data_IF_331233758897
#
_entry.id   IF_331233758897
#
_cell.length_a   1.000
_cell.length_b   1.000
_cell.length_c   1.000
_cell.angle_alpha   90.00
_cell.angle_beta   90.00
_cell.angle_gamma   90.00
#
_symmetry.space_group_name_H-M   'P 1'
#
loop_
_entity.id
_entity.type
_entity.pdbx_description
1 polymer ?
#
# COMPACT_ATOMS: atom_id res chain seq x y z
N UNK A 1 -1.87 -16.20 -7.67
CA UNK A 1 -1.89 -14.90 -8.30
C UNK A 1 -2.29 -14.22 -7.03
N UNK A 2 -1.80 -12.72 -7.03
CA UNK A 2 -2.17 -12.23 -5.70
C UNK A 2 -3.65 -12.26 -5.26
N UNK A 3 -3.66 -11.97 -3.83
CA UNK A 3 -4.97 -12.36 -3.63
C UNK A 3 -5.02 -10.86 -2.57
N UNK A 4 -6.14 -10.69 -2.42
CA UNK A 4 -6.65 -9.87 -1.37
C UNK A 4 -7.76 -10.00 -0.39
N UNK A 5 -7.16 -9.67 0.70
CA UNK A 5 -8.10 -9.45 1.86
C UNK A 5 -9.07 -8.73 1.72
N UNK A 6 -10.48 -8.27 1.83
CA UNK A 6 -11.25 -7.33 2.57
C UNK A 6 -12.21 -7.70 3.44
N UNK A 7 -13.16 -7.22 3.99
CA UNK A 7 -14.08 -7.45 4.79
C UNK A 7 -15.24 -7.20 3.92
N UNK A 8 -16.23 -8.43 3.78
CA UNK A 8 -17.34 -8.32 3.72
C UNK A 8 -18.29 -7.16 3.56
N UNK A 9 -18.46 -6.88 4.68
CA UNK A 9 -19.34 -5.99 5.11
C UNK A 9 -19.19 -4.45 4.58
N UNK A 10 -17.96 -4.55 4.56
CA UNK A 10 -16.88 -2.80 3.72
C UNK A 10 -17.17 -3.30 2.35
N UNK A 11 -16.93 -4.23 1.75
CA UNK A 11 -16.96 -4.41 0.52
C UNK A 11 -18.47 -4.41 0.08
N UNK A 12 -19.64 -4.64 0.23
CA UNK A 12 -20.75 -4.28 0.07
C UNK A 12 -21.33 -3.19 0.54
N UNK A 13 -21.36 -2.50 1.62
CA UNK A 13 -20.77 -1.18 2.07
C UNK A 13 -20.64 -0.34 1.02
N UNK A 14 -19.26 -0.66 0.08
CA UNK A 14 -18.41 0.08 -1.13
C UNK A 14 -19.36 -0.23 -2.30
N UNK A 15 -19.90 -1.43 -2.48
CA UNK A 15 -20.49 -1.55 -3.95
C UNK A 15 -22.14 -0.88 -4.02
N UNK A 16 -22.34 -0.60 -2.49
CA UNK A 16 -23.66 0.08 -2.37
C UNK A 16 -25.10 -1.13 -2.37
N UNK A 17 -24.73 -2.62 -2.45
CA UNK A 17 -25.37 -3.42 -2.06
C UNK A 17 -25.24 -4.42 -1.26
N UNK A 18 -25.87 -5.53 -0.97
CA UNK A 18 -25.84 -6.78 0.04
C UNK A 18 -25.83 -7.61 -0.96
N UNK A 19 -24.92 -8.72 -1.16
CA UNK A 19 -24.98 -9.60 -1.99
C UNK A 19 -24.80 -11.01 -1.17
N UNK A 20 -25.77 -12.13 -1.73
CA UNK A 20 -25.12 -13.45 -1.39
C UNK A 20 -23.99 -13.88 -1.64
N UNK A 21 -23.43 -14.91 -1.13
CA UNK A 21 -22.49 -15.34 -1.58
C UNK A 21 -21.90 -15.74 -3.20
N UNK A 22 -23.44 -16.92 -3.32
CA UNK A 22 -23.27 -17.22 -4.66
C UNK A 22 -23.67 -16.20 -5.65
N UNK A 23 -24.50 -15.24 -5.22
CA UNK A 23 -24.23 -13.91 -6.42
C UNK A 23 -23.09 -13.02 -6.61
N UNK A 24 -22.20 -13.17 -5.42
CA UNK A 24 -20.91 -12.67 -4.99
C UNK A 24 -19.47 -13.15 -5.80
N UNK A 25 -19.75 -15.01 -6.23
CA UNK A 25 -18.93 -15.52 -6.85
C UNK A 25 -19.52 -15.40 -8.14
N UNK A 26 -20.83 -15.44 -8.54
CA UNK A 26 -20.91 -14.99 -9.98
C UNK A 26 -20.65 -14.22 -10.93
N UNK A 27 -20.48 -12.82 -9.57
CA UNK A 27 -19.84 -11.44 -10.04
C UNK A 27 -18.31 -11.55 -10.39
N UNK A 28 -17.66 -12.03 -9.51
CA UNK A 28 -16.74 -12.36 -9.44
C UNK A 28 -15.77 -13.27 -10.95
N UNK A 29 -16.60 -14.12 -11.24
CA UNK A 29 -16.21 -14.91 -12.41
C UNK A 29 -16.95 -14.16 -13.30
N UNK A 30 -17.77 -13.47 -13.47
CA UNK A 30 -18.17 -12.50 -14.94
C UNK A 30 -17.01 -11.43 -14.84
N UNK A 31 -16.59 -11.19 -14.02
CA UNK A 31 -15.48 -9.70 -13.97
C UNK A 31 -13.95 -10.50 -14.35
N UNK A 32 -14.00 -12.38 -13.63
CA UNK A 32 -12.39 -12.43 -14.03
C UNK A 32 -11.63 -12.19 -12.70
N UNK A 33 -12.19 -12.65 -11.48
CA UNK A 33 -11.44 -12.54 -10.36
C UNK A 33 -12.56 -13.93 -9.84
N UNK A 34 -11.29 -14.44 -8.17
CA UNK A 34 -11.66 -15.73 -8.19
C UNK A 34 -12.34 -15.34 -6.70
N UNK A 35 -13.09 -15.55 -5.65
CA UNK A 35 -13.56 -15.58 -4.56
C UNK A 35 -12.70 -17.32 -4.04
N UNK A 36 -11.58 -16.66 -3.38
CA UNK A 36 -10.37 -18.10 -3.11
C UNK A 36 -10.77 -18.70 -1.64
N UNK A 37 -11.35 -17.73 -0.91
CA UNK A 37 -11.77 -18.45 0.77
C UNK A 37 -12.67 -17.48 1.19
N UNK A 38 -13.25 -17.75 2.26
CA UNK A 38 -14.05 -16.67 3.15
C UNK A 38 -13.60 -17.27 4.78
N UNK A 39 -13.09 -15.98 5.15
CA UNK A 39 -12.30 -16.97 6.83
C UNK A 39 -13.22 -15.52 7.68
N UNK A 40 -12.63 -15.42 8.73
CA UNK A 40 -12.88 -14.42 10.23
C UNK A 40 -11.82 -13.82 10.39
N UNK A 41 -11.62 -12.97 10.88
CA UNK A 41 -10.57 -12.34 12.00
C UNK A 41 -9.81 -13.00 12.50
N UNK A 42 -10.54 -13.49 13.46
CA UNK A 42 -10.04 -14.38 14.86
C UNK A 42 -9.56 -15.49 14.15
N UNK A 43 -10.37 -16.31 13.25
CA UNK A 43 -9.69 -17.96 12.19
C UNK A 43 -8.22 -17.30 11.87
N UNK A 44 -8.25 -15.84 11.17
CA UNK A 44 -7.05 -15.41 10.82
C UNK A 44 -5.47 -15.84 11.96
N UNK A 45 -6.12 -14.94 13.14
CA UNK A 45 -5.11 -14.53 14.14
C UNK A 45 -5.09 -15.65 14.49
N UNK A 46 -6.01 -16.87 14.70
CA UNK A 46 -6.12 -17.96 15.48
C UNK A 46 -4.63 -18.85 14.42
N UNK A 47 -4.76 -18.97 13.05
CA UNK A 47 -3.96 -19.55 12.02
C UNK A 47 -2.35 -18.88 12.21
N UNK A 48 -2.27 -17.85 12.33
CA UNK A 48 -1.17 -17.00 12.70
C UNK A 48 -0.09 -17.72 14.21
N UNK A 49 -1.11 -17.56 15.06
CA UNK A 49 -0.67 -18.06 16.37
C UNK A 49 -0.74 -19.50 16.84
N UNK A 50 -1.21 -20.36 15.55
CA UNK A 50 -1.27 -22.26 16.23
C UNK A 50 -2.07 -22.60 17.23
N UNK A 51 -3.24 -21.93 17.11
CA UNK A 51 -4.20 -22.09 18.18
C UNK A 51 -5.35 -22.69 17.73
N UNK A 52 -5.45 -23.32 18.55
CA UNK A 52 -6.78 -24.88 17.61
C UNK A 52 -8.21 -24.43 17.14
N UNK A 53 -9.16 -24.87 16.59
CA UNK A 53 -10.45 -24.56 15.98
C UNK A 53 -11.20 -24.36 17.31
N UNK A 54 -11.92 -22.74 17.32
CA UNK A 54 -13.21 -23.35 17.92
C UNK A 54 -14.27 -22.28 17.57
N UNK A 55 -15.51 -22.69 17.68
CA UNK A 55 -16.83 -21.88 16.84
C UNK A 55 -16.47 -20.02 16.76
N UNK A 56 -17.15 -19.75 15.87
CA UNK A 56 -17.32 -18.63 15.57
C UNK A 56 -18.30 -17.53 16.30
N UNK A 57 -17.78 -16.63 17.00
CA UNK A 57 -18.75 -16.11 18.06
C UNK A 57 -19.63 -14.81 16.43
N UNK A 58 -21.09 -14.92 16.96
CA UNK A 58 -21.78 -13.76 15.65
C UNK A 58 -21.19 -12.67 15.87
N UNK A 59 -20.46 -11.78 16.26
CA UNK A 59 -19.82 -11.01 15.85
C UNK A 59 -18.52 -10.69 15.55
N UNK A 60 -18.57 -11.31 14.13
CA UNK A 60 -16.81 -11.83 13.90
C UNK A 60 -17.10 -11.12 12.23
N UNK A 61 -16.06 -9.71 12.19
CA UNK A 61 -16.07 -9.12 10.85
C UNK A 61 -15.42 -10.47 10.04
N UNK A 62 -16.40 -10.79 8.60
CA UNK A 62 -16.15 -11.81 7.74
C UNK A 62 -15.18 -11.07 6.78
N UNK A 63 -13.84 -11.42 6.81
CA UNK A 63 -13.23 -11.73 5.00
C UNK A 63 -13.24 -12.49 4.32
N UNK A 64 -13.38 -11.96 2.82
CA UNK A 64 -13.17 -12.28 1.51
C UNK A 64 -11.85 -12.20 1.58
N UNK A 65 -11.19 -12.93 0.77
CA UNK A 65 -9.80 -13.62 0.23
C UNK A 65 -10.26 -13.33 -1.44
N UNK A 66 -9.88 -12.48 -1.88
CA UNK A 66 -10.44 -12.57 -3.92
C UNK A 66 -8.75 -12.59 -4.34
N UNK A 67 -8.69 -13.92 -5.10
CA UNK A 67 -7.68 -13.52 -5.68
C UNK A 67 -7.52 -12.62 -7.58
N UNK A 68 -6.73 -12.13 -7.57
CA UNK A 68 -6.79 -11.43 -8.51
C UNK A 68 -5.35 -10.91 -10.17
N UNK A 69 -6.22 -10.65 -11.19
CA UNK A 69 -4.90 -11.16 -11.81
C UNK A 69 -3.68 -9.82 -11.80
N UNK A 70 -2.56 -11.02 -11.95
CA UNK A 70 -1.34 -10.26 -11.43
C UNK A 70 -0.79 -8.95 -12.35
N UNK A 71 -1.84 -8.67 -13.68
CA UNK A 71 -1.52 -7.30 -14.20
C UNK A 71 -2.46 -6.63 -14.56
N UNK A 72 -3.46 -6.52 -12.99
CA UNK A 72 -4.55 -5.73 -12.16
C UNK A 72 -4.05 -5.01 -11.53
N UNK A 73 -3.15 -4.52 -11.67
CA UNK A 73 -2.53 -3.29 -10.12
C UNK A 73 -3.58 -3.08 -8.96
N UNK A 74 -4.53 -2.08 -9.92
CA UNK A 74 -5.68 -1.48 -9.50
C UNK A 74 -6.62 -1.98 -8.67
N UNK A 75 -6.81 -3.33 -8.52
CA UNK A 75 -7.37 -4.44 -7.92
C UNK A 75 -7.17 -4.76 -6.79
N UNK A 76 -5.89 -4.55 -6.38
CA UNK A 76 -4.92 -4.85 -4.84
C UNK A 76 -5.98 -4.70 -3.95
N UNK A 77 -6.85 -3.43 -3.68
CA UNK A 77 -6.93 -2.81 -2.45
C UNK A 77 -8.84 -2.93 -2.57
N UNK A 78 -9.35 -2.37 -1.57
CA UNK A 78 -10.64 -2.38 -1.63
C UNK A 78 -11.65 -1.47 -2.69
N UNK A 79 -10.55 -0.57 -2.57
CA UNK A 79 -10.94 1.33 -3.28
C UNK A 79 -11.06 1.00 -4.59
N UNK A 80 -10.07 0.14 -5.10
CA UNK A 80 -9.97 -0.16 -6.63
C UNK A 80 -10.81 -1.49 -7.27
N UNK A 81 -11.06 -2.55 -6.42
CA UNK A 81 -11.89 -3.62 -6.47
C UNK A 81 -13.65 -3.02 -6.46
N UNK A 82 -13.96 -1.99 -5.80
CA UNK A 82 -15.15 -2.08 -5.53
C UNK A 82 -15.63 -0.63 -6.77
N UNK A 83 -14.11 0.46 -6.97
CA UNK A 83 -14.36 0.91 -8.37
C UNK A 83 -14.96 -0.19 -9.49
N UNK A 84 -14.08 -0.37 -9.73
CA UNK A 84 -13.77 -1.69 -10.98
C UNK A 84 -15.32 -2.26 -10.92
N UNK A 85 -15.51 -2.79 -9.93
CA UNK A 85 -16.78 -3.78 -9.88
C UNK A 85 -18.28 -2.91 -10.12
N UNK A 86 -18.16 -1.58 -9.62
CA UNK A 86 -19.29 -0.66 -9.82
C UNK A 86 -19.36 -0.17 -11.37
N UNK A 87 -17.95 0.51 -11.92
CA UNK A 87 -18.30 0.75 -13.17
C UNK A 87 -18.08 -0.47 -13.94
N UNK A 88 -18.03 -1.85 -13.57
CA UNK A 88 -18.60 -3.40 -14.50
C UNK A 88 -20.02 -3.35 -14.43
N UNK A 89 -20.35 -3.38 -13.09
CA UNK A 89 -22.58 -3.04 -12.85
C UNK A 89 -22.79 -2.34 -13.64
N UNK A 90 -22.11 -1.25 -14.24
CA UNK A 90 -22.75 0.12 -14.71
C UNK A 90 -23.54 1.04 -13.49
N UNK A 91 -23.04 0.95 -11.89
CA UNK A 91 -23.20 1.84 -11.29
C UNK A 91 -22.61 3.35 -11.89
N UNK A 92 -21.18 3.24 -11.91
CA UNK A 92 -20.83 4.09 -12.29
C UNK A 92 -20.15 4.39 -13.31
N UNK A 93 -19.77 5.66 -13.48
CA UNK A 93 -19.43 6.14 -14.75
C UNK A 93 -17.62 5.99 -14.69
N UNK A 94 -16.71 6.07 -16.01
CA UNK A 94 -15.44 5.53 -15.60
C UNK A 94 -14.63 7.31 -15.35
N UNK A 95 -13.69 6.86 -14.04
CA UNK A 95 -13.38 8.02 -13.00
C UNK A 95 -12.27 9.19 -14.38
N UNK A 96 -12.45 10.22 -14.54
CA UNK A 96 -11.49 11.24 -14.77
C UNK A 96 -10.66 11.37 -14.12
N UNK A 97 -9.02 11.26 -13.94
CA UNK A 97 -8.07 11.44 -13.09
C UNK A 97 -7.03 13.02 -13.74
N UNK A 98 -7.27 13.83 -13.35
CA UNK A 98 -6.54 15.06 -13.98
C UNK A 98 -5.62 15.69 -12.83
N UNK A 99 -4.68 16.14 -13.28
CA UNK A 99 -3.94 16.65 -12.14
C UNK A 99 -3.86 18.44 -12.54
N UNK A 100 -3.96 18.65 -10.44
CA UNK A 100 -4.60 20.10 -10.35
C UNK A 100 -3.22 20.99 -11.08
N UNK A 101 -4.21 22.12 -11.32
CA UNK A 101 -3.21 22.90 -11.76
C UNK A 101 -2.84 24.18 -10.50
N UNK A 102 -1.54 23.68 -10.79
CA UNK A 102 -0.71 24.54 -9.61
C UNK A 102 0.23 25.80 -10.04
N UNK A 103 0.38 27.28 -9.47
CA UNK A 103 1.52 27.76 -9.78
C UNK A 103 2.91 27.38 -9.65
N UNK A 104 3.62 27.74 -10.31
CA UNK A 104 4.83 27.30 -10.59
C UNK A 104 5.97 27.17 -9.29
N UNK A 105 5.67 28.93 -8.67
CA UNK A 105 5.84 28.87 -7.13
C UNK A 105 5.76 28.48 -6.03
N UNK A 106 4.52 27.52 -6.10
CA UNK A 106 3.62 26.73 -5.00
C UNK A 106 4.53 25.44 -5.60
N UNK A 107 5.09 25.17 -6.56
CA UNK A 107 5.62 23.92 -6.96
C UNK A 107 6.35 23.22 -5.78
N UNK A 108 6.21 22.40 -5.53
CA UNK A 108 7.33 21.49 -4.61
C UNK A 108 8.46 21.07 -5.49
N UNK A 109 9.71 20.74 -5.75
CA UNK A 109 10.42 20.55 -6.17
C UNK A 109 11.58 19.61 -5.67
N UNK A 110 11.72 18.06 -5.78
CA UNK A 110 13.04 17.34 -5.45
C UNK A 110 14.34 17.36 -6.53
N UNK A 111 15.47 17.91 -5.82
CA UNK A 111 16.17 18.04 -6.41
C UNK A 111 17.43 16.91 -6.52
N UNK A 112 17.11 15.74 -7.62
CA UNK A 112 18.21 14.99 -7.37
C UNK A 112 19.92 15.52 -7.99
N UNK A 113 20.64 14.31 -6.57
CA UNK A 113 22.02 14.88 -7.07
C UNK A 113 22.59 13.99 -7.85
N UNK A 114 23.71 14.00 -8.74
CA UNK A 114 24.51 13.21 -9.45
C UNK A 114 24.72 11.51 -8.96
N UNK A 115 25.42 12.02 -7.73
CA UNK A 115 25.48 10.71 -7.06
C UNK A 115 24.46 9.88 -6.62
N UNK A 116 23.42 9.74 -6.56
CA UNK A 116 22.58 8.25 -7.17
C UNK A 116 22.44 7.96 -8.32
N UNK A 117 22.84 8.19 -9.26
CA UNK A 117 22.86 7.96 -10.90
C UNK A 117 23.67 6.40 -10.35
N UNK A 118 24.30 6.17 -9.58
CA UNK A 118 25.28 4.83 -9.91
C UNK A 118 23.91 3.67 -8.63
N UNK A 119 23.25 4.42 -7.96
CA UNK A 119 22.81 3.54 -7.16
C UNK A 119 21.56 3.31 -7.53
N UNK A 120 20.85 4.17 -7.70
CA UNK A 120 19.24 4.99 -7.69
C UNK A 120 18.91 5.95 -8.00
N UNK A 121 19.41 5.77 -10.50
CA UNK A 121 19.51 6.76 -10.96
C UNK A 121 17.81 7.93 -11.07
N UNK A 122 16.46 7.54 -10.03
CA UNK A 122 15.64 8.26 -10.89
C UNK A 122 14.89 7.97 -9.60
N UNK A 123 14.06 8.81 -9.23
CA UNK A 123 12.56 9.55 -8.14
C UNK A 123 11.59 9.92 -8.54
N UNK A 124 10.33 9.42 -8.25
CA UNK A 124 9.41 10.11 -8.81
C UNK A 124 8.39 10.59 -7.49
N UNK A 125 7.69 11.86 -7.56
CA UNK A 125 7.09 12.22 -6.38
C UNK A 125 6.12 12.89 -6.97
N UNK A 126 4.39 12.73 -6.18
CA UNK A 126 3.12 13.11 -6.05
C UNK A 126 2.98 13.89 -4.93
N UNK A 127 2.18 14.67 -4.74
CA UNK A 127 1.34 15.23 -3.48
C UNK A 127 -0.34 15.19 -4.11
N UNK A 128 -0.65 14.38 -3.56
CA UNK A 128 -2.17 14.39 -2.71
C UNK A 128 -2.61 15.34 -1.91
N UNK A 129 -3.42 16.19 -2.15
CA UNK A 129 -3.81 17.31 -1.55
C UNK A 129 -5.49 16.70 -0.49
N UNK A 130 -5.47 17.43 0.99
CA UNK A 130 -6.77 17.41 0.99
C UNK A 130 -7.53 15.81 1.42
N UNK A 131 -6.99 14.93 1.92
CA UNK A 131 -7.17 13.97 2.11
C UNK A 131 -7.54 13.25 3.36
N UNK A 132 -8.49 12.92 3.77
CA UNK A 132 -9.13 12.14 5.31
C UNK A 132 -8.24 11.17 4.80
N UNK A 133 -7.84 10.48 6.12
CA UNK A 133 -7.85 9.61 6.72
C UNK A 133 -8.97 8.55 7.62
N UNK A 134 -9.45 7.89 7.47
CA UNK A 134 -10.02 7.30 8.64
C UNK A 134 -8.96 5.69 8.88
N UNK A 135 -9.41 5.46 9.96
CA UNK A 135 -8.29 4.17 10.69
C UNK A 135 -8.24 2.63 9.41
N UNK A 136 -9.19 2.87 8.94
CA UNK A 136 -9.69 1.40 7.77
C UNK A 136 -8.95 2.27 6.43
N UNK A 137 -9.08 3.02 5.77
CA UNK A 137 -8.22 3.77 4.87
C UNK A 137 -6.93 4.20 4.76
N UNK A 138 -6.42 4.02 6.16
CA UNK A 138 -5.21 3.92 5.94
C UNK A 138 -4.41 2.66 6.39
N UNK A 139 -5.30 1.86 6.91
CA UNK A 139 -4.60 0.51 6.64
C UNK A 139 -4.96 0.03 5.27
N UNK A 140 -5.64 0.10 4.61
CA UNK A 140 -5.94 0.02 3.24
C UNK A 140 -4.90 0.38 2.33
N UNK A 141 -4.67 1.53 2.21
CA UNK A 141 -3.73 2.77 2.07
C UNK A 141 -2.45 1.88 1.98
N UNK A 142 -1.50 1.75 3.24
CA UNK A 142 -0.52 0.65 3.62
C UNK A 142 -0.18 -0.46 2.98
N UNK A 143 -1.35 -1.23 2.89
CA UNK A 143 -1.61 -2.64 3.00
C UNK A 143 -1.30 -2.50 1.21
N UNK A 144 -2.04 -1.50 0.31
CA UNK A 144 -1.79 -1.45 -0.79
C UNK A 144 -0.51 -1.31 -1.59
N UNK A 145 0.41 -0.28 -0.64
CA UNK A 145 1.96 -0.16 -0.59
C UNK A 145 2.90 -1.46 -0.47
N UNK A 146 2.41 -2.18 0.47
CA UNK A 146 3.21 -3.08 0.91
C UNK A 146 2.56 -4.41 -0.14
N UNK A 147 1.66 -4.33 -0.44
CA UNK A 147 1.79 -5.48 -1.77
C UNK A 147 2.16 -4.83 -3.16
N UNK A 148 2.03 -3.65 -3.38
CA UNK A 148 2.73 -2.88 -4.49
C UNK A 148 4.12 -3.44 -4.39
N UNK A 149 4.82 -3.54 -3.38
CA UNK A 149 6.50 -3.52 -2.51
C UNK A 149 6.61 -4.82 -3.10
N UNK A 150 5.47 -6.08 -2.71
CA UNK A 150 5.77 -7.08 -2.66
C UNK A 150 5.86 -8.01 -4.05
N UNK A 151 4.81 -7.14 -4.84
CA UNK A 151 4.66 -7.78 -6.47
C UNK A 151 5.76 -6.97 -7.44
N UNK A 152 5.09 -6.06 -7.79
CA UNK A 152 5.25 -5.30 -9.13
C UNK A 152 7.22 -4.59 -8.93
N UNK A 153 7.28 -4.52 -7.68
CA UNK A 153 8.31 -3.84 -7.13
C UNK A 153 9.20 -4.32 -6.69
N UNK A 154 8.73 -5.88 -6.69
CA UNK A 154 9.74 -7.32 -6.39
C UNK A 154 10.61 -6.83 -5.28
N UNK A 155 9.62 -6.83 -4.00
CA UNK A 155 10.38 -6.92 -2.85
C UNK A 155 11.41 -5.71 -2.78
N UNK A 156 10.74 -4.54 -3.21
CA UNK A 156 11.57 -3.27 -3.22
C UNK A 156 12.97 -3.47 -3.42
N UNK A 157 13.02 -4.09 -4.80
CA UNK A 157 14.09 -4.39 -5.68
C UNK A 157 14.12 -4.00 -7.00
N UNK A 158 12.80 -3.12 -7.10
CA UNK A 158 12.81 -2.58 -8.30
C UNK A 158 12.39 -0.87 -8.26
N UNK A 159 11.76 -0.75 -7.18
CA UNK A 159 10.63 0.68 -7.02
C UNK A 159 10.48 0.18 -5.33
N UNK A 160 10.47 1.80 -4.73
CA UNK A 160 10.62 1.37 -3.29
C UNK A 160 9.39 2.71 -3.38
N UNK A 161 8.23 2.61 -2.27
CA UNK A 161 7.42 3.71 -2.66
C UNK A 161 7.53 4.36 -1.07
N UNK A 162 7.97 5.64 -0.77
CA UNK A 162 7.62 6.25 0.64
C UNK A 162 6.84 7.08 0.81
N UNK A 163 5.88 7.19 2.09
CA UNK A 163 4.58 7.95 1.94
C UNK A 163 5.11 8.50 3.55
N UNK A 164 4.63 10.17 2.83
CA UNK A 164 5.03 11.24 4.04
C UNK A 164 4.11 12.44 4.10
N UNK A 165 3.97 12.58 5.53
CA UNK A 165 2.90 13.67 5.85
C UNK A 165 3.46 15.06 5.32
N UNK A 166 3.05 15.72 4.35
CA UNK A 166 3.93 17.21 3.87
C UNK A 166 3.75 18.51 5.28
N UNK A 167 2.82 17.91 6.26
CA UNK A 167 2.44 18.97 6.99
C UNK A 167 3.91 19.11 7.80
N UNK A 168 4.50 18.32 8.52
CA UNK A 168 5.46 17.67 8.95
C UNK A 168 7.24 18.35 8.42
N UNK A 169 6.98 19.03 6.87
CA UNK A 169 7.99 18.34 6.24
C UNK A 169 8.20 20.16 5.86
N UNK A 170 9.61 20.16 5.29
CA UNK A 170 9.84 21.79 5.12
C UNK A 170 10.76 21.69 3.96
N UNK A 171 10.11 22.14 2.56
CA UNK A 171 11.67 21.97 1.32
C UNK A 171 12.37 23.47 2.00
N UNK A 172 13.62 22.93 0.80
CA UNK A 172 13.57 22.28 -0.76
C UNK A 172 13.87 20.93 -0.08
N UNK A 173 13.47 19.72 -0.83
CA UNK A 173 13.58 18.71 -0.95
C UNK A 173 15.10 18.31 -2.23
N UNK A 174 15.86 17.00 -1.55
CA UNK A 174 17.09 16.80 -2.20
C UNK A 174 16.98 15.01 -1.90
N UNK A 175 17.36 14.73 -3.19
CA UNK A 175 17.18 12.89 -3.02
C UNK A 175 19.10 13.22 -3.30
N UNK A 176 19.95 12.54 -2.54
CA UNK A 176 21.24 12.26 -2.53
C UNK A 176 21.60 10.96 -1.97
N UNK A 177 23.10 10.70 -2.21
CA UNK A 177 23.41 9.11 -1.80
C UNK A 177 24.85 9.33 -1.05
N UNK A 178 25.13 9.15 0.72
CA UNK A 178 25.83 10.12 1.12
C UNK A 178 26.31 8.70 1.59
N UNK A 179 27.76 8.46 2.13
CA UNK A 179 28.45 7.80 2.71
C UNK A 179 27.07 7.04 4.56
N UNK A 180 27.51 5.83 4.41
CA UNK A 180 26.46 5.81 6.06
C UNK A 180 27.16 6.20 7.08
N UNK A 181 28.40 6.81 7.52
CA UNK A 181 28.92 7.19 8.40
C UNK A 181 28.30 8.26 8.30
N UNK A 182 27.69 9.09 7.33
CA UNK A 182 27.50 10.58 7.63
C UNK A 182 25.76 10.72 7.59
N UNK A 183 24.94 9.51 7.46
CA UNK A 183 23.43 9.55 7.82
C UNK A 183 23.49 9.45 9.19
N UNK A 184 22.75 10.48 9.85
CA UNK A 184 21.71 10.23 11.27
C UNK A 184 20.58 10.60 11.25
N UNK A 185 19.61 9.41 11.76
CA UNK A 185 18.71 9.52 12.20
C UNK A 185 17.39 8.81 12.88
N UNK A 186 16.45 9.06 13.05
CA UNK A 186 15.39 8.40 14.13
C UNK A 186 14.21 7.62 12.95
N UNK A 187 15.04 5.82 13.50
CA UNK A 187 13.71 5.84 12.53
C UNK A 187 12.13 5.51 12.84
N UNK A 188 11.18 4.51 11.79
CA UNK A 188 10.11 4.55 12.47
C UNK A 188 10.27 3.47 13.31
N UNK A 189 9.26 3.65 14.92
CA UNK A 189 9.11 2.80 15.47
C UNK A 189 10.30 2.89 16.60
N UNK A 190 11.32 3.53 16.32
CA UNK A 190 12.20 3.50 17.23
C UNK A 190 12.44 5.44 17.69
N UNK A 191 13.22 5.33 19.02
CA UNK A 191 12.89 6.44 20.15
C UNK A 191 14.57 6.92 19.71
N UNK A 192 15.51 6.51 19.63
CA UNK A 192 17.22 6.63 19.86
C UNK A 192 17.31 7.05 18.20
N UNK A 193 18.06 8.09 17.36
CA UNK A 193 18.87 8.18 16.73
C UNK A 193 20.04 7.67 16.47
N UNK A 194 19.86 6.74 15.09
CA UNK A 194 20.94 6.04 14.40
C UNK A 194 21.67 6.66 13.43
N UNK A 195 23.09 6.33 13.36
CA UNK A 195 23.98 6.75 12.21
C UNK A 195 23.64 5.21 11.41
N UNK A 196 23.39 5.45 9.75
CA UNK A 196 23.27 4.21 9.02
C UNK A 196 24.18 3.57 8.74
N UNK A 197 25.44 3.07 9.20
CA UNK A 197 26.05 2.07 9.61
C UNK A 197 25.59 0.96 10.79
N UNK A 198 25.33 1.61 11.95
CA UNK A 198 24.97 0.95 13.19
C UNK A 198 23.36 0.64 12.90
N UNK A 199 22.61 1.35 11.90
CA UNK A 199 20.93 0.90 11.65
C UNK A 199 21.06 -0.04 10.71
N UNK A 200 21.71 -0.36 9.86
CA UNK A 200 22.08 -1.71 8.98
C UNK A 200 22.66 -3.25 9.66
N UNK A 201 23.40 -2.63 10.89
CA UNK A 201 23.88 -3.96 11.76
C UNK A 201 22.41 -4.18 12.22
N UNK A 202 21.74 -2.86 12.87
CA UNK A 202 20.71 -3.68 14.09
C UNK A 202 19.89 -4.56 12.91
N UNK A 203 19.26 -3.67 11.52
CA UNK A 203 18.60 -4.53 11.18
C UNK A 203 18.76 -6.01 9.96
N UNK A 204 20.20 -6.14 10.17
CA UNK A 204 20.87 -7.58 9.57
C UNK A 204 20.26 -8.67 10.62
N UNK A 205 19.87 -8.22 11.57
CA UNK A 205 19.05 -9.24 12.58
C UNK A 205 17.72 -9.37 12.20
N UNK A 206 17.22 -8.46 11.95
CA UNK A 206 15.81 -8.76 11.31
C UNK A 206 15.23 -9.55 10.26
N UNK A 207 14.57 -10.40 9.97
CA UNK A 207 14.57 -11.16 9.24
C UNK A 207 13.94 -10.73 7.69
N UNK A 208 12.97 -8.85 8.18
CA UNK A 208 11.73 -8.62 7.58
C UNK A 208 12.88 -7.20 6.63
N UNK A 209 13.47 -7.30 7.16
CA UNK A 209 14.46 -5.77 6.34
C UNK A 209 15.87 -6.07 5.66
N UNK A 210 16.15 -7.74 5.45
CA UNK A 210 16.93 -7.96 4.96
C UNK A 210 17.72 -6.64 3.59
N UNK A 211 17.00 -6.92 2.47
CA UNK A 211 17.06 -6.45 1.10
C UNK A 211 16.45 -4.76 1.55
N UNK A 212 17.85 -4.37 1.50
CA UNK A 212 17.50 -2.63 0.65
C UNK A 212 18.73 -2.27 -0.07
N UNK A 213 18.97 -3.59 -1.26
CA UNK A 213 20.36 -2.87 -2.40
C UNK A 213 18.99 -2.81 -3.40
N UNK A 214 18.95 -1.34 -4.42
CA UNK A 214 18.52 -0.95 -5.71
C UNK A 214 16.79 -0.63 -5.21
N UNK A 215 16.82 0.46 -5.69
CA UNK A 215 15.21 0.83 -6.01
C UNK A 215 15.31 2.28 -6.72
N UNK A 216 14.02 2.69 -7.51
CA UNK A 216 13.68 3.62 -8.02
C UNK A 216 12.74 4.18 -6.34
N UNK A 217 12.94 5.20 -5.81
CA UNK A 217 11.83 5.88 -4.83
C UNK A 217 11.17 6.33 -5.64
N UNK A 218 9.63 6.65 -5.37
CA UNK A 218 8.54 6.70 -5.71
C UNK A 218 7.92 7.30 -4.07
N UNK A 219 8.03 9.26 -4.12
CA UNK A 219 7.65 9.49 -2.47
C UNK A 219 5.79 10.52 -3.42
N UNK A 220 5.25 9.69 -2.45
CA UNK A 220 3.74 10.49 -2.22
C UNK A 220 3.81 11.28 -1.10
N UNK A 221 3.50 12.35 -1.10
CA UNK A 221 3.26 13.50 0.26
C UNK A 221 1.75 13.38 0.34
N UNK A 222 1.49 13.50 1.39
CA UNK A 222 -0.04 13.41 1.94
C UNK A 222 0.02 14.91 2.80
N UNK A 223 -0.99 15.71 2.07
CA UNK A 223 -1.76 16.67 2.81
C UNK A 223 -3.04 16.68 3.10
#
# INVERSE_FOLDING_TARGET
MPTVSVGRDRLFSALGRTYSQEEFEDLCFSFGIELDDVTTEKAIIRKEKHLGEEQADEDEEIIYKIEVPANRYDLLCLEGLSQALRIFNKQDEIPTYTVAEINKESMIKMHVKPETSLIRPYVVCAVLRDITFDEASYNSFIDLQDKLHHNICRRRTLVAIGTHDLDSLEGPFTYEALPPADISFVPLKQEKNFRADELMDFYKVLPKLRILYFCLPVFFFFK
#
